data_IF_908829217540
#
_entry.id   IF_908829217540
#
_cell.length_a   1.000
_cell.length_b   1.000
_cell.length_c   1.000
_cell.angle_alpha   90.00
_cell.angle_beta   90.00
_cell.angle_gamma   90.00
#
_symmetry.space_group_name_H-M   'P 1'
#
loop_
_entity.id
_entity.type
_entity.pdbx_description
1 polymer ?
2 branched ?
3 non-polymer ?
4 non-polymer ?
5 water ?
#
# COMPACT_ATOMS: atom_id res chain seq x y z
N UNK A 10 13.35 15.94 19.39
CA UNK A 10 11.95 16.08 19.01
C UNK A 10 11.06 15.09 19.75
N UNK A 11 9.80 15.02 19.36
CA UNK A 11 8.83 14.20 20.08
C UNK A 11 8.15 13.15 19.21
N UNK A 12 7.62 12.11 19.86
CA UNK A 12 6.76 11.15 19.19
C UNK A 12 5.54 11.87 18.63
N UNK A 13 5.17 11.54 17.39
CA UNK A 13 3.94 12.08 16.84
C UNK A 13 2.72 11.52 17.54
N UNK A 14 1.74 12.38 17.79
CA UNK A 14 0.46 11.97 18.36
C UNK A 14 -0.64 12.17 17.33
N UNK A 15 -1.47 11.14 17.15
CA UNK A 15 -2.57 11.21 16.18
C UNK A 15 -3.73 12.03 16.74
N UNK A 16 -3.59 13.35 16.74
CA UNK A 16 -4.56 14.21 17.41
C UNK A 16 -5.57 14.86 16.46
N UNK A 17 -5.38 14.70 15.16
CA UNK A 17 -6.24 15.37 14.19
C UNK A 17 -7.17 14.40 13.45
N UNK A 18 -8.26 14.95 12.91
CA UNK A 18 -9.14 14.19 12.05
C UNK A 18 -8.74 14.42 10.60
N UNK A 19 -9.38 13.71 9.69
CA UNK A 19 -9.11 13.92 8.26
C UNK A 19 -9.68 15.25 7.79
N UNK A 20 -8.97 15.90 6.88
CA UNK A 20 -9.52 17.06 6.19
C UNK A 20 -10.71 16.62 5.35
N UNK A 21 -11.64 17.53 5.10
CA UNK A 21 -12.75 17.23 4.20
C UNK A 21 -12.23 16.99 2.79
N UNK A 22 -12.61 15.87 2.20
CA UNK A 22 -12.14 15.51 0.88
C UNK A 22 -13.17 15.83 -0.20
N UNK A 23 -12.90 16.87 -0.98
CA UNK A 23 -13.84 17.28 -2.03
C UNK A 23 -13.29 16.97 -3.43
N UNK A 24 -11.99 16.75 -3.50
CA UNK A 24 -11.32 16.32 -4.73
C UNK A 24 -9.89 15.91 -4.42
N UNK A 25 -9.14 15.53 -5.44
CA UNK A 25 -7.75 15.14 -5.26
C UNK A 25 -6.85 15.93 -6.19
N UNK A 26 -5.71 16.38 -5.67
CA UNK A 26 -4.75 17.12 -6.48
C UNK A 26 -3.47 16.31 -6.64
N UNK A 27 -2.74 16.55 -7.71
CA UNK A 27 -1.50 15.84 -7.96
C UNK A 27 -0.49 16.18 -6.86
N UNK A 28 0.19 15.15 -6.35
CA UNK A 28 1.16 15.32 -5.28
C UNK A 28 2.56 14.99 -5.77
N UNK A 29 2.70 13.81 -6.36
CA UNK A 29 3.98 13.36 -6.89
C UNK A 29 3.84 12.42 -8.06
N UNK A 30 4.88 12.39 -8.88
CA UNK A 30 4.95 11.52 -10.04
C UNK A 30 6.40 11.43 -10.48
N UNK A 31 6.94 10.23 -10.64
CA UNK A 31 8.38 10.13 -10.90
C UNK A 31 8.75 9.79 -12.34
N UNK A 32 7.76 9.37 -13.15
CA UNK A 32 8.01 9.03 -14.55
C UNK A 32 9.20 8.11 -14.73
N UNK A 33 9.30 7.10 -13.85
CA UNK A 33 10.50 6.29 -13.75
C UNK A 33 10.81 5.47 -15.01
N UNK A 34 9.78 4.91 -15.62
CA UNK A 34 9.98 4.05 -16.78
C UNK A 34 10.39 4.88 -17.99
N UNK A 35 9.75 6.04 -18.16
CA UNK A 35 10.12 7.00 -19.19
C UNK A 35 11.59 7.35 -19.10
N UNK A 36 11.99 7.81 -17.93
CA UNK A 36 13.36 8.26 -17.68
C UNK A 36 14.32 7.07 -17.74
N UNK A 37 13.86 5.93 -17.25
CA UNK A 37 14.68 4.73 -17.18
C UNK A 37 15.02 4.14 -18.53
N UNK A 38 14.33 4.59 -19.58
CA UNK A 38 14.62 4.14 -20.94
C UNK A 38 16.06 4.47 -21.33
N UNK A 39 16.57 5.57 -20.78
CA UNK A 39 17.96 5.97 -21.04
C UNK A 39 18.56 6.67 -19.83
N UNK A 40 18.51 6.00 -18.68
CA UNK A 40 19.15 6.46 -17.46
C UNK A 40 19.27 5.25 -16.55
N UNK A 41 20.11 5.34 -15.53
CA UNK A 41 20.32 4.19 -14.66
C UNK A 41 19.27 4.12 -13.56
N UNK A 42 18.06 3.74 -13.97
CA UNK A 42 16.92 3.66 -13.06
C UNK A 42 16.68 2.22 -12.65
N UNK A 43 16.61 1.99 -11.35
CA UNK A 43 16.42 0.65 -10.81
C UNK A 43 15.05 0.06 -11.14
N UNK A 44 15.03 -1.23 -11.45
CA UNK A 44 13.77 -1.95 -11.60
C UNK A 44 13.15 -2.10 -10.22
N UNK A 45 11.87 -1.73 -10.11
CA UNK A 45 11.17 -1.85 -8.83
C UNK A 45 9.80 -2.45 -9.00
N UNK A 46 9.15 -2.70 -7.86
CA UNK A 46 7.71 -2.91 -7.78
C UNK A 46 7.31 -2.72 -6.33
N UNK A 47 6.01 -2.79 -6.06
CA UNK A 47 5.47 -2.59 -4.72
C UNK A 47 5.95 -1.27 -4.10
N UNK A 48 5.68 -0.14 -4.78
CA UNK A 48 6.16 1.14 -4.25
C UNK A 48 5.24 1.67 -3.16
N UNK A 49 5.70 2.68 -2.43
CA UNK A 49 4.80 3.48 -1.60
C UNK A 49 5.43 4.82 -1.25
N UNK A 50 4.74 5.58 -0.41
CA UNK A 50 5.21 6.90 0.00
C UNK A 50 5.15 7.00 1.52
N UNK A 51 6.14 7.64 2.12
CA UNK A 51 6.16 7.81 3.57
C UNK A 51 6.89 9.08 3.94
N UNK A 52 6.38 9.78 4.95
CA UNK A 52 6.94 11.07 5.33
C UNK A 52 7.78 11.02 6.60
N UNK A 53 8.88 11.75 6.58
CA UNK A 53 9.63 12.10 7.77
C UNK A 53 9.11 13.44 8.25
N UNK A 54 9.50 13.88 9.45
CA UNK A 54 9.05 15.21 9.90
C UNK A 54 9.54 16.35 9.00
N UNK A 55 10.58 16.12 8.21
CA UNK A 55 11.19 17.18 7.43
C UNK A 55 11.27 16.86 5.94
N UNK A 56 10.73 15.73 5.54
CA UNK A 56 10.83 15.28 4.15
C UNK A 56 9.85 14.14 3.86
N UNK A 57 9.32 14.12 2.65
CA UNK A 57 8.52 12.98 2.17
C UNK A 57 9.26 12.28 1.04
N UNK A 58 9.27 10.95 1.05
CA UNK A 58 10.05 10.18 0.09
C UNK A 58 9.26 9.05 -0.54
N UNK A 59 9.65 8.67 -1.76
CA UNK A 59 9.13 7.48 -2.42
C UNK A 59 9.86 6.26 -1.87
N UNK A 60 9.15 5.14 -1.79
CA UNK A 60 9.73 3.88 -1.35
C UNK A 60 9.35 2.80 -2.35
N UNK A 61 10.17 1.75 -2.44
CA UNK A 61 9.85 0.59 -3.28
C UNK A 61 10.81 -0.57 -3.02
N UNK A 62 10.46 -1.73 -3.56
CA UNK A 62 11.34 -2.88 -3.54
C UNK A 62 12.11 -2.98 -4.85
N UNK A 63 13.42 -2.70 -4.77
CA UNK A 63 14.28 -2.82 -5.93
C UNK A 63 14.42 -4.28 -6.33
N UNK A 64 14.85 -4.52 -7.57
CA UNK A 64 15.13 -5.87 -8.03
C UNK A 64 16.63 -6.06 -8.23
N UNK A 65 17.41 -5.07 -7.82
CA UNK A 65 18.85 -5.17 -7.88
C UNK A 65 19.39 -5.16 -9.30
N UNK A 66 18.80 -4.32 -10.13
CA UNK A 66 19.18 -4.19 -11.53
C UNK A 66 18.51 -2.95 -12.10
N UNK A 67 19.06 -2.38 -13.16
CA UNK A 67 18.40 -1.27 -13.84
C UNK A 67 17.50 -1.83 -14.93
N UNK A 68 16.61 -1.00 -15.46
CA UNK A 68 15.67 -1.45 -16.49
C UNK A 68 16.39 -1.86 -17.76
N UNK A 69 17.35 -1.04 -18.18
CA UNK A 69 18.11 -1.31 -19.40
C UNK A 69 19.14 -2.42 -19.19
N UNK A 70 19.42 -2.73 -17.92
CA UNK A 70 20.35 -3.80 -17.60
C UNK A 70 19.81 -5.14 -18.03
N UNK A 71 20.70 -6.05 -18.42
CA UNK A 71 20.29 -7.38 -18.87
C UNK A 71 19.70 -8.21 -17.74
N UNK A 72 20.03 -7.87 -16.50
CA UNK A 72 19.49 -8.58 -15.34
C UNK A 72 18.04 -8.20 -15.06
N UNK A 73 17.48 -7.31 -15.90
CA UNK A 73 16.06 -6.97 -15.78
C UNK A 73 15.21 -8.13 -16.28
N UNK A 74 15.82 -9.00 -17.07
CA UNK A 74 15.17 -10.18 -17.60
C UNK A 74 14.73 -11.12 -16.47
N UNK A 75 13.42 -11.31 -16.33
CA UNK A 75 12.89 -12.23 -15.33
C UNK A 75 12.37 -11.56 -14.07
N UNK A 76 12.31 -10.23 -14.08
CA UNK A 76 11.93 -9.48 -12.87
C UNK A 76 10.43 -9.48 -12.59
N UNK A 77 9.67 -10.32 -13.29
CA UNK A 77 8.25 -10.50 -12.94
C UNK A 77 8.17 -11.22 -11.59
N UNK A 78 9.22 -11.96 -11.26
CA UNK A 78 9.25 -12.76 -10.05
C UNK A 78 9.38 -11.88 -8.80
N UNK A 79 8.61 -12.23 -7.78
CA UNK A 79 8.41 -11.38 -6.62
C UNK A 79 9.51 -11.46 -5.56
N UNK A 80 10.10 -12.63 -5.39
CA UNK A 80 11.04 -12.85 -4.29
C UNK A 80 12.40 -13.35 -4.76
N UNK A 81 13.45 -12.65 -4.34
CA UNK A 81 14.82 -13.03 -4.65
C UNK A 81 15.79 -12.39 -3.66
N UNK A 82 17.04 -12.84 -3.68
CA UNK A 82 18.05 -12.33 -2.76
C UNK A 82 18.55 -10.94 -3.17
N UNK A 83 18.05 -10.45 -4.30
CA UNK A 83 18.59 -9.23 -4.89
C UNK A 83 17.64 -8.07 -4.72
N UNK A 84 16.58 -8.29 -3.94
CA UNK A 84 15.62 -7.24 -3.66
C UNK A 84 15.97 -6.53 -2.36
N UNK A 85 15.56 -5.26 -2.27
CA UNK A 85 15.80 -4.45 -1.10
C UNK A 85 14.81 -3.30 -1.07
N UNK A 86 14.40 -2.91 0.13
CA UNK A 86 13.60 -1.70 0.28
C UNK A 86 14.49 -0.49 0.08
N UNK A 87 14.15 0.34 -0.89
CA UNK A 87 14.89 1.57 -1.14
C UNK A 87 13.98 2.77 -0.98
N UNK A 88 14.58 3.92 -0.72
CA UNK A 88 13.84 5.18 -0.71
C UNK A 88 14.61 6.23 -1.50
N UNK A 89 13.89 7.20 -2.04
CA UNK A 89 14.51 8.25 -2.83
C UNK A 89 13.62 9.50 -2.83
N UNK A 90 14.20 10.67 -3.15
CA UNK A 90 13.47 11.93 -3.02
C UNK A 90 12.15 11.96 -3.81
N UNK A 91 11.16 12.65 -3.24
CA UNK A 91 9.83 12.78 -3.83
C UNK A 91 9.88 13.19 -5.30
N UNK A 92 9.25 12.36 -6.13
CA UNK A 92 9.04 12.61 -7.56
C UNK A 92 10.28 12.45 -8.45
N UNK A 93 11.43 12.18 -7.84
CA UNK A 93 12.60 11.74 -8.58
C UNK A 93 12.43 10.27 -8.91
N UNK A 94 13.14 9.76 -9.93
CA UNK A 94 13.06 8.31 -10.18
C UNK A 94 14.01 7.54 -9.27
N UNK A 95 13.75 6.24 -9.05
CA UNK A 95 14.67 5.46 -8.24
C UNK A 95 15.92 5.09 -9.04
N UNK A 96 16.99 5.87 -8.88
CA UNK A 96 18.21 5.62 -9.63
C UNK A 96 19.25 4.91 -8.77
N UNK A 97 20.25 4.34 -9.43
CA UNK A 97 21.35 3.68 -8.74
C UNK A 97 22.08 4.66 -7.83
N UNK A 98 22.09 5.92 -8.23
CA UNK A 98 22.93 6.93 -7.58
C UNK A 98 22.19 7.78 -6.54
N UNK A 99 20.86 7.75 -6.55
CA UNK A 99 20.10 8.56 -5.60
C UNK A 99 19.22 7.74 -4.66
N UNK A 100 19.28 6.42 -4.77
CA UNK A 100 18.45 5.56 -3.94
C UNK A 100 19.17 5.14 -2.66
N UNK A 101 18.47 5.25 -1.55
CA UNK A 101 18.98 4.85 -0.25
C UNK A 101 18.35 3.53 0.19
N UNK A 102 19.18 2.54 0.49
CA UNK A 102 18.67 1.24 0.92
C UNK A 102 18.28 1.29 2.40
N UNK A 103 17.07 0.88 2.71
CA UNK A 103 16.59 0.87 4.08
C UNK A 103 16.88 -0.48 4.74
N UNK A 104 16.63 -1.56 4.00
CA UNK A 104 16.96 -2.91 4.45
C UNK A 104 16.80 -3.91 3.31
N UNK A 105 17.28 -5.13 3.53
CA UNK A 105 17.28 -6.17 2.51
C UNK A 105 16.09 -7.12 2.67
N UNK A 106 15.36 -7.35 1.58
CA UNK A 106 14.22 -8.25 1.59
C UNK A 106 13.24 -8.06 0.44
N UNK A 107 12.16 -8.84 0.45
CA UNK A 107 11.19 -8.81 -0.64
C UNK A 107 9.77 -8.51 -0.18
N UNK A 108 9.63 -8.10 1.08
CA UNK A 108 8.36 -7.60 1.60
C UNK A 108 8.68 -6.62 2.70
N UNK A 109 7.99 -5.48 2.72
CA UNK A 109 8.39 -4.41 3.63
C UNK A 109 7.28 -3.50 4.12
N UNK A 110 7.62 -2.76 5.16
CA UNK A 110 6.84 -1.60 5.60
C UNK A 110 7.82 -0.62 6.22
N UNK A 111 7.39 0.62 6.40
CA UNK A 111 8.25 1.64 6.99
C UNK A 111 7.40 2.80 7.47
N UNK A 112 7.81 3.42 8.58
CA UNK A 112 7.12 4.60 9.09
C UNK A 112 7.98 5.36 10.09
N UNK A 113 7.75 6.66 10.18
CA UNK A 113 8.46 7.52 11.12
C UNK A 113 7.57 7.75 12.32
N UNK A 114 8.13 7.63 13.53
CA UNK A 114 7.32 7.80 14.74
C UNK A 114 7.40 9.23 15.29
N UNK A 115 8.12 10.09 14.59
CA UNK A 115 8.31 11.46 15.03
C UNK A 115 9.74 11.73 15.45
N UNK A 116 10.39 10.70 16.01
CA UNK A 116 11.79 10.79 16.39
C UNK A 116 12.69 10.12 15.37
N UNK A 117 12.39 8.85 15.08
CA UNK A 117 13.16 8.10 14.10
C UNK A 117 12.27 7.22 13.24
N UNK A 118 12.84 6.68 12.17
CA UNK A 118 12.10 5.83 11.25
C UNK A 118 12.29 4.35 11.58
N UNK A 119 11.18 3.60 11.56
CA UNK A 119 11.25 2.15 11.64
C UNK A 119 11.04 1.57 10.25
N UNK A 120 11.93 0.67 9.84
CA UNK A 120 11.76 -0.05 8.58
C UNK A 120 11.84 -1.54 8.82
N UNK A 121 10.95 -2.30 8.18
CA UNK A 121 10.93 -3.74 8.35
C UNK A 121 11.03 -4.41 6.99
N UNK A 122 11.99 -5.31 6.84
CA UNK A 122 12.15 -6.09 5.62
C UNK A 122 12.13 -7.57 5.92
N UNK A 123 11.40 -8.33 5.10
CA UNK A 123 11.37 -9.77 5.22
C UNK A 123 12.16 -10.41 4.09
N UNK A 124 13.04 -11.35 4.45
CA UNK A 124 13.82 -12.09 3.46
C UNK A 124 13.81 -13.57 3.81
N UNK A 125 14.28 -14.39 2.87
CA UNK A 125 14.38 -15.83 3.11
C UNK A 125 13.66 -16.64 2.06
N UNK A 126 13.83 -17.97 2.12
CA UNK A 126 13.04 -18.86 1.27
C UNK A 126 11.60 -18.90 1.76
N UNK A 127 10.68 -19.40 0.94
CA UNK A 127 9.26 -19.38 1.29
C UNK A 127 8.94 -20.09 2.61
N UNK A 128 9.74 -21.11 2.95
CA UNK A 128 9.46 -21.91 4.15
C UNK A 128 10.34 -21.56 5.35
N UNK A 129 11.09 -20.46 5.26
CA UNK A 129 12.03 -20.12 6.32
C UNK A 129 12.35 -18.63 6.34
N UNK A 130 11.37 -17.80 6.01
CA UNK A 130 11.56 -16.37 5.94
C UNK A 130 11.65 -15.74 7.33
N UNK A 131 12.22 -14.55 7.41
CA UNK A 131 12.32 -13.82 8.68
C UNK A 131 12.25 -12.32 8.45
N UNK A 132 11.68 -11.62 9.43
CA UNK A 132 11.62 -10.17 9.39
C UNK A 132 12.71 -9.57 10.25
N UNK A 133 13.37 -8.53 9.75
CA UNK A 133 14.31 -7.76 10.54
C UNK A 133 13.78 -6.35 10.73
N UNK A 134 13.68 -5.92 11.97
CA UNK A 134 13.12 -4.61 12.27
C UNK A 134 14.23 -3.60 12.51
N UNK A 135 14.30 -2.60 11.64
CA UNK A 135 15.30 -1.54 11.76
C UNK A 135 14.69 -0.31 12.40
N UNK A 136 15.44 0.33 13.28
CA UNK A 136 15.03 1.59 13.88
C UNK A 136 16.22 2.52 13.97
N UNK A 137 16.04 3.76 13.52
CA UNK A 137 17.13 4.72 13.44
C UNK A 137 18.29 4.13 12.63
N UNK A 138 17.92 3.44 11.55
CA UNK A 138 18.86 2.87 10.58
C UNK A 138 19.79 1.82 11.18
N UNK A 139 19.32 1.16 12.24
CA UNK A 139 20.03 0.05 12.86
C UNK A 139 19.08 -1.13 13.09
N UNK A 140 19.59 -2.36 12.94
CA UNK A 140 18.75 -3.53 13.22
C UNK A 140 18.52 -3.70 14.71
N UNK A 141 17.29 -3.94 15.12
CA UNK A 141 16.94 -3.94 16.53
C UNK A 141 16.25 -5.24 16.97
N UNK A 142 15.34 -5.74 16.14
CA UNK A 142 14.60 -6.95 16.47
C UNK A 142 14.38 -7.83 15.25
N UNK A 143 14.18 -9.13 15.48
CA UNK A 143 13.98 -10.10 14.41
C UNK A 143 12.81 -11.01 14.71
N UNK A 144 12.06 -11.36 13.67
CA UNK A 144 10.90 -12.24 13.80
C UNK A 144 10.97 -13.39 12.81
N UNK A 145 11.00 -14.62 13.32
CA UNK A 145 11.02 -15.77 12.43
C UNK A 145 9.61 -16.13 11.95
N UNK A 146 9.54 -16.78 10.81
CA UNK A 146 8.28 -17.25 10.26
C UNK A 146 7.56 -18.16 11.26
N UNK A 147 6.25 -17.99 11.38
CA UNK A 147 5.48 -18.82 12.31
C UNK A 147 4.60 -19.83 11.60
N UNK A 148 4.45 -19.69 10.28
CA UNK A 148 3.63 -20.62 9.52
C UNK A 148 4.40 -21.23 8.35
N UNK A 149 5.64 -20.78 8.18
CA UNK A 149 6.56 -21.33 7.18
C UNK A 149 5.97 -21.30 5.76
N UNK A 150 5.29 -20.21 5.43
CA UNK A 150 4.71 -20.05 4.11
C UNK A 150 4.65 -18.58 3.72
N UNK A 151 5.80 -18.06 3.30
CA UNK A 151 5.95 -16.68 2.86
C UNK A 151 5.42 -15.67 3.86
N UNK A 152 6.17 -15.50 4.96
CA UNK A 152 5.94 -14.41 5.88
C UNK A 152 5.97 -13.10 5.09
N UNK A 153 4.93 -12.28 5.26
CA UNK A 153 4.79 -11.09 4.43
C UNK A 153 4.02 -10.00 5.17
N UNK A 154 4.24 -8.75 4.75
CA UNK A 154 3.64 -7.61 5.44
C UNK A 154 3.00 -6.62 4.46
N UNK A 155 2.93 -5.35 4.86
CA UNK A 155 1.99 -4.40 4.25
C UNK A 155 2.31 -3.89 2.85
N UNK A 156 3.59 -3.68 2.54
CA UNK A 156 4.05 -3.07 1.29
C UNK A 156 3.59 -1.62 1.12
N UNK A 157 3.24 -0.99 2.24
CA UNK A 157 3.07 0.46 2.30
C UNK A 157 3.35 0.88 3.74
N UNK A 158 3.25 2.18 4.01
CA UNK A 158 3.73 2.70 5.30
C UNK A 158 2.88 2.27 6.48
N UNK A 159 3.52 2.05 7.62
CA UNK A 159 2.79 1.85 8.86
C UNK A 159 2.49 3.22 9.46
N UNK A 160 1.81 3.23 10.61
CA UNK A 160 1.46 4.48 11.27
C UNK A 160 1.81 4.39 12.75
N UNK A 161 2.32 5.48 13.32
CA UNK A 161 2.72 5.50 14.71
C UNK A 161 1.87 6.46 15.54
N UNK A 162 1.64 6.09 16.79
CA UNK A 162 1.03 7.00 17.77
C UNK A 162 1.76 6.89 19.10
N UNK A 163 2.30 8.01 19.56
CA UNK A 163 3.05 8.07 20.82
C UNK A 163 4.15 7.02 20.88
N UNK A 164 4.81 6.79 19.75
CA UNK A 164 5.93 5.86 19.69
C UNK A 164 5.54 4.44 19.35
N UNK A 165 4.26 4.12 19.42
CA UNK A 165 3.79 2.76 19.13
C UNK A 165 3.38 2.63 17.66
N UNK A 166 4.06 1.73 16.95
CA UNK A 166 3.80 1.54 15.53
C UNK A 166 3.29 0.14 15.24
N UNK A 167 1.96 0.01 15.04
CA UNK A 167 1.36 -1.29 14.67
C UNK A 167 1.71 -1.70 13.24
N UNK A 168 1.97 -2.98 13.04
CA UNK A 168 2.23 -3.53 11.71
C UNK A 168 1.47 -4.85 11.53
N UNK A 169 0.85 -5.03 10.37
CA UNK A 169 0.11 -6.25 10.08
C UNK A 169 0.94 -7.23 9.28
N UNK A 170 1.10 -8.44 9.80
CA UNK A 170 1.81 -9.52 9.11
C UNK A 170 0.87 -10.66 8.74
N UNK A 171 1.18 -11.36 7.65
CA UNK A 171 0.50 -12.62 7.35
C UNK A 171 1.54 -13.70 7.05
N UNK A 172 1.28 -14.90 7.58
CA UNK A 172 2.10 -16.05 7.27
C UNK A 172 1.17 -17.24 7.05
N UNK A 173 1.33 -17.92 5.92
CA UNK A 173 0.44 -19.01 5.57
C UNK A 173 -0.14 -18.87 4.18
N UNK A 174 -1.16 -19.67 3.89
CA UNK A 174 -1.72 -19.79 2.54
C UNK A 174 -2.23 -18.47 1.95
N UNK A 175 -2.08 -18.34 0.64
CA UNK A 175 -2.61 -17.19 -0.08
C UNK A 175 -3.99 -17.50 -0.65
N UNK A 176 -4.41 -18.75 -0.50
CA UNK A 176 -5.65 -19.23 -1.09
C UNK A 176 -6.50 -20.02 -0.09
N UNK A 177 -6.40 -19.66 1.18
CA UNK A 177 -7.13 -20.33 2.25
C UNK A 177 -6.78 -19.67 3.56
N UNK A 178 -7.29 -20.20 4.67
CA UNK A 178 -7.04 -19.61 6.00
C UNK A 178 -5.55 -19.48 6.30
N UNK A 179 -5.14 -18.28 6.71
CA UNK A 179 -3.74 -18.02 7.01
C UNK A 179 -3.58 -17.47 8.43
N UNK A 180 -2.34 -17.32 8.87
CA UNK A 180 -2.05 -16.84 10.22
C UNK A 180 -1.62 -15.38 10.21
N UNK A 181 -2.58 -14.49 10.44
CA UNK A 181 -2.32 -13.06 10.45
C UNK A 181 -2.06 -12.58 11.87
N UNK A 182 -1.01 -11.77 12.03
CA UNK A 182 -0.68 -11.21 13.34
C UNK A 182 -0.54 -9.69 13.25
N UNK A 183 -0.92 -9.00 14.32
CA UNK A 183 -0.66 -7.57 14.42
C UNK A 183 0.42 -7.33 15.47
N UNK A 184 1.56 -6.83 15.03
CA UNK A 184 2.66 -6.53 15.94
C UNK A 184 2.64 -5.06 16.34
N UNK A 185 3.03 -4.79 17.57
CA UNK A 185 3.13 -3.42 18.06
C UNK A 185 4.56 -3.14 18.45
N UNK A 186 5.20 -2.23 17.71
CA UNK A 186 6.60 -1.90 17.95
C UNK A 186 6.77 -0.54 18.62
N UNK A 187 7.84 -0.40 19.38
CA UNK A 187 8.28 0.91 19.86
C UNK A 187 9.80 0.95 19.84
N UNK A 188 10.34 1.91 19.09
CA UNK A 188 11.78 2.02 18.86
C UNK A 188 12.33 0.69 18.34
N UNK A 189 11.53 -0.01 17.55
CA UNK A 189 11.96 -1.25 16.92
C UNK A 189 11.77 -2.48 17.79
N UNK A 190 11.45 -2.28 19.06
CA UNK A 190 11.27 -3.39 19.98
C UNK A 190 9.83 -3.88 19.97
N UNK A 191 9.64 -5.19 20.10
CA UNK A 191 8.30 -5.77 20.13
C UNK A 191 7.66 -5.58 21.50
N UNK A 192 6.60 -4.80 21.54
CA UNK A 192 5.84 -4.61 22.77
C UNK A 192 4.88 -5.77 22.96
N UNK A 193 4.31 -6.23 21.86
CA UNK A 193 3.19 -7.15 21.88
C UNK A 193 2.84 -7.58 20.46
N UNK A 194 2.32 -8.80 20.32
CA UNK A 194 1.64 -9.17 19.08
C UNK A 194 0.35 -9.91 19.43
N UNK A 195 -0.59 -9.91 18.50
CA UNK A 195 -1.84 -10.63 18.70
C UNK A 195 -2.30 -11.25 17.40
N UNK A 196 -2.93 -12.42 17.50
CA UNK A 196 -3.53 -13.06 16.34
C UNK A 196 -4.72 -12.24 15.86
N UNK A 197 -4.99 -12.28 14.57
CA UNK A 197 -6.10 -11.55 13.99
C UNK A 197 -7.43 -12.01 14.59
N UNK A 198 -8.25 -11.05 14.99
CA UNK A 198 -9.59 -11.33 15.47
C UNK A 198 -10.60 -10.58 14.59
N UNK A 199 -11.89 -10.81 14.82
CA UNK A 199 -12.91 -10.18 14.02
C UNK A 199 -13.40 -11.08 12.92
N UNK A 200 -14.07 -10.50 11.92
CA UNK A 200 -14.76 -11.29 10.90
C UNK A 200 -14.07 -11.29 9.54
N UNK A 201 -12.93 -10.61 9.43
CA UNK A 201 -12.14 -10.69 8.21
C UNK A 201 -11.59 -12.12 8.08
N UNK A 202 -11.77 -12.71 6.91
CA UNK A 202 -11.44 -14.12 6.72
C UNK A 202 -10.06 -14.34 6.09
N UNK A 203 -9.51 -13.31 5.47
CA UNK A 203 -8.18 -13.40 4.87
C UNK A 203 -7.57 -12.01 4.72
N UNK A 204 -6.30 -11.87 5.10
CA UNK A 204 -5.65 -10.57 5.16
C UNK A 204 -4.30 -10.52 4.43
N UNK A 205 -4.19 -9.59 3.49
CA UNK A 205 -2.94 -9.34 2.78
C UNK A 205 -2.72 -7.85 2.56
N UNK A 206 -1.45 -7.44 2.61
CA UNK A 206 -1.01 -6.13 2.12
C UNK A 206 -1.87 -4.96 2.59
N UNK A 207 -1.93 -4.77 3.91
CA UNK A 207 -2.76 -3.72 4.48
C UNK A 207 -2.24 -2.31 4.19
N UNK A 208 -3.15 -1.42 3.83
CA UNK A 208 -2.84 0.00 3.66
C UNK A 208 -3.45 0.78 4.81
N UNK A 209 -2.63 1.51 5.56
CA UNK A 209 -3.09 2.10 6.81
C UNK A 209 -2.93 3.62 6.87
N UNK A 210 -3.73 4.24 7.74
CA UNK A 210 -3.60 5.65 8.05
C UNK A 210 -4.12 5.87 9.47
N UNK A 211 -3.74 6.99 10.08
CA UNK A 211 -4.15 7.29 11.44
C UNK A 211 -4.83 8.65 11.57
N UNK A 212 -5.78 8.72 12.50
CA UNK A 212 -6.48 9.96 12.79
C UNK A 212 -7.18 9.77 14.13
N UNK A 213 -7.56 10.89 14.78
CA UNK A 213 -7.96 10.93 16.19
C UNK A 213 -7.80 9.59 16.95
N UNK A 214 -6.66 9.53 17.64
CA UNK A 214 -5.90 8.33 18.02
C UNK A 214 -6.42 6.94 17.63
N UNK A 215 -6.83 6.76 16.36
CA UNK A 215 -7.15 5.46 15.84
C UNK A 215 -6.45 5.19 14.51
N UNK A 216 -6.08 3.93 14.26
CA UNK A 216 -5.45 3.57 13.00
C UNK A 216 -6.34 2.63 12.17
N UNK A 217 -6.58 3.00 10.93
CA UNK A 217 -7.46 2.22 10.05
C UNK A 217 -6.67 1.60 8.91
N UNK A 218 -6.82 0.30 8.73
CA UNK A 218 -6.13 -0.42 7.66
C UNK A 218 -7.11 -1.05 6.69
N UNK A 219 -6.90 -0.81 5.40
CA UNK A 219 -7.70 -1.45 4.36
C UNK A 219 -6.81 -2.47 3.67
N UNK A 220 -7.27 -3.72 3.62
CA UNK A 220 -6.42 -4.82 3.18
C UNK A 220 -6.96 -5.55 1.96
N UNK A 221 -6.35 -6.68 1.68
CA UNK A 221 -6.70 -7.49 0.51
C UNK A 221 -7.07 -8.91 0.95
N UNK A 222 -8.29 -9.32 0.61
CA UNK A 222 -8.70 -10.71 0.79
C UNK A 222 -8.33 -11.44 -0.49
N UNK A 223 -7.33 -12.31 -0.40
CA UNK A 223 -6.87 -13.03 -1.58
C UNK A 223 -7.52 -14.39 -1.71
N UNK A 224 -8.40 -14.72 -0.77
CA UNK A 224 -9.04 -16.03 -0.76
C UNK A 224 -10.35 -16.03 -1.54
N UNK A 225 -11.45 -15.64 -0.90
CA UNK A 225 -12.75 -15.67 -1.53
C UNK A 225 -13.39 -14.31 -1.78
N UNK A 226 -12.82 -13.26 -1.21
CA UNK A 226 -13.48 -11.96 -1.20
C UNK A 226 -13.06 -10.96 -2.26
N UNK A 227 -14.03 -10.18 -2.74
CA UNK A 227 -13.74 -9.07 -3.63
C UNK A 227 -14.14 -7.75 -2.98
N UNK A 228 -14.75 -7.85 -1.82
CA UNK A 228 -14.85 -6.70 -0.92
C UNK A 228 -13.57 -6.68 -0.08
N UNK A 229 -13.20 -5.53 0.45
CA UNK A 229 -11.93 -5.44 1.18
C UNK A 229 -12.11 -5.57 2.68
N UNK A 230 -11.23 -6.36 3.31
CA UNK A 230 -11.21 -6.44 4.77
C UNK A 230 -10.69 -5.14 5.38
N UNK A 231 -11.20 -4.79 6.55
CA UNK A 231 -10.71 -3.61 7.27
C UNK A 231 -10.27 -4.00 8.66
N UNK A 232 -9.08 -3.57 9.05
CA UNK A 232 -8.62 -3.75 10.42
C UNK A 232 -8.55 -2.39 11.10
N UNK A 233 -9.24 -2.25 12.22
CA UNK A 233 -9.20 -1.01 12.98
C UNK A 233 -8.41 -1.20 14.26
N UNK A 234 -7.31 -0.46 14.38
CA UNK A 234 -6.34 -0.67 15.45
C UNK A 234 -6.32 0.46 16.46
N UNK A 235 -6.42 0.09 17.74
CA UNK A 235 -6.24 1.04 18.85
C UNK A 235 -4.79 0.96 19.29
N UNK A 236 -3.97 1.96 18.94
CA UNK A 236 -2.53 1.88 19.24
C UNK A 236 -2.21 2.14 20.71
N UNK A 237 -3.18 2.65 21.47
CA UNK A 237 -2.98 2.88 22.89
C UNK A 237 -3.25 1.60 23.68
N UNK A 238 -4.41 1.01 23.46
CA UNK A 238 -4.78 -0.25 24.10
C UNK A 238 -4.04 -1.42 23.45
N UNK A 239 -3.53 -1.17 22.25
CA UNK A 239 -2.88 -2.20 21.44
C UNK A 239 -3.81 -3.38 21.21
N UNK A 240 -5.02 -3.05 20.76
CA UNK A 240 -6.02 -4.04 20.38
C UNK A 240 -6.59 -3.69 19.01
N UNK A 241 -7.37 -4.60 18.43
CA UNK A 241 -7.93 -4.36 17.11
C UNK A 241 -9.24 -5.10 16.89
N UNK A 242 -9.97 -4.68 15.87
CA UNK A 242 -11.13 -5.42 15.38
C UNK A 242 -10.99 -5.55 13.87
N UNK A 243 -11.80 -6.39 13.26
CA UNK A 243 -11.80 -6.48 11.80
C UNK A 243 -13.16 -6.86 11.24
N UNK A 244 -13.40 -6.39 10.01
CA UNK A 244 -14.60 -6.72 9.27
C UNK A 244 -14.29 -6.50 7.79
N UNK A 245 -15.34 -6.36 6.98
CA UNK A 245 -15.20 -5.97 5.59
C UNK A 245 -15.84 -4.61 5.38
N UNK A 246 -15.46 -3.93 4.31
CA UNK A 246 -16.22 -2.76 3.88
C UNK A 246 -17.60 -3.22 3.44
N UNK A 247 -18.63 -2.72 4.11
CA UNK A 247 -20.00 -3.19 3.89
C UNK A 247 -20.55 -2.82 2.51
N UNK A 248 -20.04 -1.75 1.94
CA UNK A 248 -20.56 -1.21 0.69
C UNK A 248 -20.56 -2.21 -0.47
N UNK A 249 -21.61 -2.20 -1.29
CA UNK A 249 -21.66 -3.01 -2.51
C UNK A 249 -20.75 -2.47 -3.61
N UNK A 250 -20.14 -1.32 -3.34
CA UNK A 250 -19.09 -0.80 -4.22
C UNK A 250 -17.82 -1.60 -3.94
N UNK A 251 -17.63 -2.69 -4.69
CA UNK A 251 -16.51 -3.59 -4.48
C UNK A 251 -15.21 -2.99 -5.03
N UNK A 252 -14.12 -3.15 -4.30
CA UNK A 252 -12.88 -2.45 -4.64
C UNK A 252 -11.63 -3.32 -4.73
N UNK A 253 -11.78 -4.63 -4.72
CA UNK A 253 -10.64 -5.50 -5.02
C UNK A 253 -10.53 -5.64 -6.54
N UNK A 254 -9.52 -6.37 -6.99
CA UNK A 254 -9.38 -6.67 -8.41
C UNK A 254 -8.60 -7.96 -8.62
N UNK A 255 -9.14 -8.90 -9.41
CA UNK A 255 -10.43 -8.82 -10.12
C UNK A 255 -11.62 -8.90 -9.18
N UNK A 256 -12.81 -8.61 -9.70
CA UNK A 256 -14.01 -8.55 -8.86
C UNK A 256 -15.27 -8.74 -9.69
N UNK A 257 -16.37 -9.17 -9.04
CA UNK A 257 -17.66 -9.18 -9.71
C UNK A 257 -18.18 -7.76 -9.93
N UNK A 258 -19.27 -7.63 -10.67
CA UNK A 258 -19.91 -6.33 -10.80
C UNK A 258 -20.55 -5.91 -9.48
N UNK A 259 -20.73 -4.61 -9.30
CA UNK A 259 -21.32 -4.09 -8.06
C UNK A 259 -22.77 -4.53 -7.92
N UNK A 260 -23.09 -5.24 -6.83
CA UNK A 260 -24.47 -5.57 -6.50
C UNK A 260 -25.17 -4.39 -5.82
N UNK A 261 -26.29 -4.64 -5.15
CA UNK A 261 -26.97 -3.58 -4.42
C UNK A 261 -26.88 -3.81 -2.91
N UNK A 262 -26.43 -5.00 -2.54
CA UNK A 262 -26.15 -5.31 -1.14
C UNK A 262 -24.74 -5.87 -0.99
N UNK A 263 -23.94 -5.25 -0.12
CA UNK A 263 -22.59 -5.72 0.12
C UNK A 263 -22.54 -6.69 1.28
N UNK A 264 -21.34 -6.95 1.79
CA UNK A 264 -21.17 -7.89 2.89
C UNK A 264 -20.23 -7.31 3.94
N UNK A 265 -20.69 -7.26 5.19
CA UNK A 265 -19.95 -6.64 6.28
C UNK A 265 -19.01 -7.61 6.98
N UNK A 266 -19.40 -8.88 7.06
CA UNK A 266 -18.70 -9.83 7.92
C UNK A 266 -18.33 -11.13 7.22
N UNK A 267 -18.27 -11.08 5.88
CA UNK A 267 -17.88 -12.24 5.09
C UNK A 267 -17.46 -11.78 3.69
N UNK A 268 -16.65 -12.59 3.00
CA UNK A 268 -16.22 -12.25 1.64
C UNK A 268 -17.39 -12.16 0.67
N UNK A 269 -17.38 -11.16 -0.21
CA UNK A 269 -18.32 -11.17 -1.33
C UNK A 269 -17.75 -12.05 -2.44
N UNK A 270 -18.51 -13.09 -2.83
CA UNK A 270 -18.06 -14.15 -3.73
C UNK A 270 -18.08 -13.76 -5.21
N UNK A 271 -17.34 -14.51 -6.02
CA UNK A 271 -17.29 -14.28 -7.44
C UNK A 271 -15.89 -14.50 -7.99
N UNK A 272 -14.89 -14.10 -7.22
CA UNK A 272 -13.50 -14.22 -7.66
C UNK A 272 -12.63 -14.81 -6.56
N UNK A 273 -12.00 -15.94 -6.86
CA UNK A 273 -11.18 -16.64 -5.88
C UNK A 273 -9.68 -16.51 -6.17
N UNK A 274 -8.89 -16.61 -5.10
CA UNK A 274 -7.44 -16.77 -5.21
C UNK A 274 -6.73 -15.66 -5.98
N UNK A 275 -7.22 -14.43 -5.82
CA UNK A 275 -6.57 -13.28 -6.43
C UNK A 275 -7.01 -11.98 -5.75
N UNK A 276 -6.34 -10.89 -6.10
CA UNK A 276 -6.63 -9.61 -5.53
C UNK A 276 -5.56 -8.61 -5.90
N UNK A 277 -5.63 -7.43 -5.32
CA UNK A 277 -4.62 -6.41 -5.51
C UNK A 277 -4.58 -5.55 -4.26
N UNK A 278 -3.39 -5.06 -3.91
CA UNK A 278 -3.28 -4.15 -2.78
C UNK A 278 -4.05 -2.87 -3.09
N UNK A 279 -4.86 -2.43 -2.15
CA UNK A 279 -5.68 -1.24 -2.32
C UNK A 279 -5.83 -0.49 -1.02
N UNK A 280 -6.68 0.52 -1.02
CA UNK A 280 -6.85 1.35 0.15
C UNK A 280 -8.22 2.02 0.16
N UNK A 281 -8.54 2.64 1.29
CA UNK A 281 -9.72 3.47 1.40
C UNK A 281 -9.53 4.47 2.53
N UNK A 282 -10.31 5.54 2.51
CA UNK A 282 -10.41 6.42 3.67
C UNK A 282 -11.83 6.37 4.21
N UNK A 283 -11.98 5.76 5.38
CA UNK A 283 -13.29 5.50 5.97
C UNK A 283 -13.58 6.55 7.04
N UNK A 284 -14.47 7.49 6.72
CA UNK A 284 -14.65 8.66 7.55
C UNK A 284 -16.09 9.19 7.46
N UNK A 285 -17.05 8.31 7.72
CA UNK A 285 -18.46 8.67 7.66
C UNK A 285 -18.86 9.20 6.29
N UNK A 286 -19.39 10.41 6.25
CA UNK A 286 -19.81 11.03 5.00
C UNK A 286 -18.62 11.51 4.18
N UNK A 287 -17.44 11.50 4.80
CA UNK A 287 -16.22 11.92 4.13
C UNK A 287 -15.44 10.71 3.60
N UNK A 288 -16.16 9.62 3.33
CA UNK A 288 -15.53 8.38 2.93
C UNK A 288 -15.23 8.33 1.43
N UNK A 289 -13.99 8.00 1.08
CA UNK A 289 -13.59 7.80 -0.31
C UNK A 289 -12.94 6.43 -0.51
N UNK A 290 -13.37 5.73 -1.55
CA UNK A 290 -12.80 4.42 -1.87
C UNK A 290 -12.00 4.51 -3.17
N UNK A 291 -10.87 3.80 -3.21
CA UNK A 291 -10.11 3.68 -4.43
C UNK A 291 -10.30 2.31 -5.04
N UNK A 292 -10.28 2.24 -6.38
CA UNK A 292 -10.30 0.95 -7.05
C UNK A 292 -9.85 1.06 -8.49
N UNK A 293 -9.44 -0.06 -9.07
CA UNK A 293 -9.18 -0.13 -10.49
C UNK A 293 -10.51 0.06 -11.23
N UNK A 294 -10.44 0.59 -12.44
CA UNK A 294 -11.67 0.80 -13.21
C UNK A 294 -12.16 -0.55 -13.76
N UNK A 295 -11.23 -1.32 -14.31
CA UNK A 295 -11.56 -2.65 -14.83
C UNK A 295 -11.87 -3.62 -13.69
N UNK A 296 -12.85 -4.50 -13.92
CA UNK A 296 -13.19 -5.54 -12.95
C UNK A 296 -12.36 -6.80 -13.22
N UNK A 297 -11.64 -6.81 -14.32
CA UNK A 297 -10.95 -8.02 -14.77
C UNK A 297 -9.44 -7.95 -14.56
N UNK A 298 -8.87 -6.75 -14.67
CA UNK A 298 -7.41 -6.62 -14.58
C UNK A 298 -6.98 -5.30 -13.95
N UNK A 299 -5.68 -5.20 -13.68
CA UNK A 299 -5.13 -4.02 -13.03
C UNK A 299 -4.93 -2.88 -14.02
N UNK A 300 -6.02 -2.32 -14.50
CA UNK A 300 -5.98 -1.18 -15.41
C UNK A 300 -6.96 -0.12 -14.96
N UNK A 301 -6.56 1.14 -15.10
CA UNK A 301 -7.37 2.26 -14.67
C UNK A 301 -7.35 2.43 -13.17
N UNK A 302 -7.70 3.61 -12.70
CA UNK A 302 -7.88 3.84 -11.26
C UNK A 302 -8.81 5.01 -11.03
N UNK A 303 -9.74 4.84 -10.10
CA UNK A 303 -10.69 5.89 -9.78
C UNK A 303 -10.90 6.00 -8.27
N UNK A 304 -11.21 7.21 -7.82
CA UNK A 304 -11.65 7.42 -6.45
C UNK A 304 -13.15 7.64 -6.46
N UNK A 305 -13.84 7.04 -5.50
CA UNK A 305 -15.30 7.18 -5.41
C UNK A 305 -15.70 7.61 -4.01
N UNK A 306 -16.52 8.64 -3.93
CA UNK A 306 -17.04 9.11 -2.65
C UNK A 306 -18.27 8.30 -2.27
N UNK A 307 -18.13 7.45 -1.25
CA UNK A 307 -19.19 6.53 -0.85
C UNK A 307 -19.49 6.71 0.63
N UNK A 308 -20.48 7.54 0.95
CA UNK A 308 -20.85 7.84 2.35
C UNK A 308 -21.09 6.59 3.19
N UNK A 309 -20.37 6.49 4.31
CA UNK A 309 -20.52 5.39 5.25
C UNK A 309 -20.32 4.02 4.61
N UNK A 310 -19.38 3.94 3.68
CA UNK A 310 -19.09 2.69 2.97
C UNK A 310 -18.78 1.56 3.94
N UNK A 311 -18.10 1.88 5.03
CA UNK A 311 -17.69 0.87 6.01
C UNK A 311 -18.87 0.15 6.66
N UNK A 312 -19.96 0.87 6.92
CA UNK A 312 -21.05 0.33 7.73
C UNK A 312 -22.38 0.16 7.02
N UNK A 313 -22.53 0.79 5.85
CA UNK A 313 -23.80 0.77 5.12
C UNK A 313 -23.71 -0.17 3.92
N UNK A 314 -24.40 -1.31 3.99
CA UNK A 314 -24.29 -2.33 2.95
C UNK A 314 -25.15 -2.01 1.72
N UNK A 315 -25.71 -0.80 1.67
CA UNK A 315 -26.46 -0.35 0.51
C UNK A 315 -25.80 0.86 -0.17
N UNK A 316 -24.69 1.33 0.41
CA UNK A 316 -24.11 2.60 0.00
C UNK A 316 -23.55 2.62 -1.42
N UNK A 317 -23.81 3.71 -2.12
CA UNK A 317 -23.38 3.91 -3.51
C UNK A 317 -22.61 5.23 -3.65
N UNK A 318 -21.87 5.41 -4.76
CA UNK A 318 -21.12 6.67 -4.92
C UNK A 318 -22.01 7.89 -5.16
N UNK A 319 -21.58 9.05 -4.68
CA UNK A 319 -22.26 10.31 -4.96
C UNK A 319 -21.30 11.28 -5.63
N UNK A 320 -20.04 10.88 -5.72
CA UNK A 320 -19.01 11.69 -6.37
C UNK A 320 -17.82 10.81 -6.69
N UNK A 321 -17.01 11.24 -7.64
CA UNK A 321 -15.83 10.47 -8.02
C UNK A 321 -14.75 11.28 -8.69
N UNK A 322 -13.60 10.65 -8.91
CA UNK A 322 -12.53 11.26 -9.68
C UNK A 322 -11.68 10.18 -10.32
N UNK A 323 -11.54 10.26 -11.64
CA UNK A 323 -10.69 9.32 -12.37
C UNK A 323 -9.24 9.74 -12.19
N UNK A 324 -8.39 8.78 -11.83
CA UNK A 324 -6.97 9.04 -11.63
C UNK A 324 -6.16 8.52 -12.79
N UNK A 325 -6.46 7.30 -13.21
CA UNK A 325 -5.80 6.67 -14.35
C UNK A 325 -6.87 6.11 -15.29
N UNK A 326 -6.74 6.40 -16.59
CA UNK A 326 -7.68 5.90 -17.58
C UNK A 326 -7.66 4.37 -17.60
N UNK A 327 -8.81 3.77 -17.92
CA UNK A 327 -8.91 2.32 -18.05
C UNK A 327 -7.96 1.79 -19.12
N UNK A 328 -7.60 2.64 -20.06
CA UNK A 328 -6.69 2.28 -21.14
C UNK A 328 -5.25 2.13 -20.66
N UNK A 329 -4.96 2.64 -19.46
CA UNK A 329 -3.61 2.61 -18.92
C UNK A 329 -3.48 1.64 -17.75
N UNK A 330 -2.30 1.06 -17.61
CA UNK A 330 -2.06 0.08 -16.56
C UNK A 330 -1.88 0.74 -15.20
N UNK A 331 -2.51 0.14 -14.18
CA UNK A 331 -2.30 0.57 -12.82
C UNK A 331 -1.57 -0.52 -12.05
N UNK A 332 -1.99 -0.77 -10.81
CA UNK A 332 -1.34 -1.76 -9.98
C UNK A 332 -1.69 -1.56 -8.52
N UNK A 333 -0.72 -1.81 -7.64
CA UNK A 333 -0.94 -1.61 -6.20
C UNK A 333 -1.25 -0.16 -5.88
N UNK A 334 -2.05 0.06 -4.85
CA UNK A 334 -2.31 1.41 -4.37
C UNK A 334 -2.37 1.38 -2.85
N UNK A 335 -2.00 2.48 -2.21
CA UNK A 335 -1.98 2.52 -0.76
C UNK A 335 -2.07 3.92 -0.22
N UNK A 336 -2.27 4.02 1.09
CA UNK A 336 -2.46 5.30 1.74
C UNK A 336 -1.21 5.77 2.47
N UNK A 337 -1.07 7.09 2.58
CA UNK A 337 -0.07 7.70 3.43
C UNK A 337 -0.56 9.11 3.73
N UNK A 338 -0.03 9.73 4.78
CA UNK A 338 -0.33 11.13 5.06
C UNK A 338 0.90 11.82 5.63
N UNK A 339 0.97 13.13 5.43
CA UNK A 339 2.03 13.92 6.06
C UNK A 339 1.54 14.33 7.44
N UNK A 340 1.90 13.54 8.45
CA UNK A 340 1.44 13.77 9.81
C UNK A 340 2.13 14.97 10.46
N UNK A 341 3.06 15.58 9.74
CA UNK A 341 3.84 16.69 10.29
C UNK A 341 3.57 18.00 9.54
N UNK A 342 2.54 17.98 8.70
CA UNK A 342 2.14 19.19 7.97
C UNK A 342 1.44 20.18 8.89
N UNK A 343 1.34 21.43 8.43
CA UNK A 343 0.62 22.46 9.17
C UNK A 343 -0.89 22.27 9.04
N UNK A 344 -1.65 22.90 9.93
CA UNK A 344 -3.10 22.84 9.86
C UNK A 344 -3.73 22.01 10.96
N UNK A 345 -5.06 22.03 11.02
CA UNK A 345 -5.80 21.34 12.08
C UNK A 345 -6.34 19.98 11.66
N UNK A 346 -6.02 19.56 10.43
CA UNK A 346 -6.48 18.26 9.95
C UNK A 346 -5.41 17.56 9.13
N UNK A 347 -5.50 16.23 9.07
CA UNK A 347 -4.61 15.44 8.23
C UNK A 347 -5.13 15.38 6.81
N UNK A 348 -4.26 15.65 5.84
CA UNK A 348 -4.64 15.61 4.44
C UNK A 348 -4.45 14.21 3.88
N UNK A 349 -5.55 13.56 3.52
CA UNK A 349 -5.50 12.21 2.98
C UNK A 349 -4.71 12.16 1.69
N UNK A 350 -3.79 11.19 1.61
CA UNK A 350 -3.01 11.00 0.40
C UNK A 350 -2.99 9.54 -0.03
N UNK A 351 -2.61 9.30 -1.28
CA UNK A 351 -2.43 7.95 -1.76
C UNK A 351 -1.53 7.92 -2.98
N UNK A 352 -1.02 6.73 -3.28
CA UNK A 352 -0.23 6.51 -4.47
C UNK A 352 -0.89 5.43 -5.30
N UNK A 353 -0.59 5.42 -6.59
CA UNK A 353 -0.96 4.30 -7.44
C UNK A 353 0.27 3.78 -8.17
N UNK A 354 0.54 2.49 -8.04
CA UNK A 354 1.62 1.86 -8.75
C UNK A 354 1.22 1.67 -10.21
N UNK A 355 2.03 2.18 -11.12
CA UNK A 355 1.75 2.03 -12.54
C UNK A 355 2.66 0.97 -13.14
N UNK A 356 2.19 -0.28 -13.14
CA UNK A 356 3.01 -1.40 -13.56
C UNK A 356 3.20 -1.45 -15.07
N UNK A 357 4.44 -1.53 -15.51
CA UNK A 357 4.75 -1.70 -16.93
C UNK A 357 5.54 -2.98 -17.13
N UNK A 358 5.42 -3.57 -18.31
CA UNK A 358 6.10 -4.81 -18.62
C UNK A 358 5.22 -6.02 -18.35
N UNK A 359 5.84 -7.12 -17.95
CA UNK A 359 5.13 -8.38 -17.80
C UNK A 359 4.25 -8.40 -16.56
N UNK A 360 3.14 -9.17 -16.60
CA UNK A 360 2.74 -10.07 -17.68
C UNK A 360 1.99 -9.40 -18.84
N UNK A 361 1.42 -8.23 -18.62
CA UNK A 361 0.52 -7.61 -19.60
C UNK A 361 1.23 -7.14 -20.87
N UNK A 362 2.49 -6.76 -20.74
CA UNK A 362 3.27 -6.30 -21.88
C UNK A 362 4.52 -7.15 -22.04
N UNK A 363 4.37 -8.31 -22.69
CA UNK A 363 5.45 -9.30 -22.70
C UNK A 363 6.41 -9.19 -23.89
N UNK A 364 6.36 -8.07 -24.60
CA UNK A 364 7.36 -7.80 -25.63
C UNK A 364 8.70 -7.49 -24.98
N UNK A 365 8.65 -7.00 -23.75
CA UNK A 365 9.83 -6.85 -22.92
C UNK A 365 9.87 -7.99 -21.92
N UNK A 366 11.05 -8.26 -21.37
CA UNK A 366 11.22 -9.39 -20.46
C UNK A 366 11.29 -8.94 -19.01
N UNK A 367 11.10 -7.64 -18.78
CA UNK A 367 11.12 -7.12 -17.43
C UNK A 367 9.74 -6.70 -16.92
N UNK A 368 9.66 -6.52 -15.61
CA UNK A 368 8.51 -5.92 -14.96
C UNK A 368 8.98 -4.80 -14.05
N UNK A 369 8.46 -3.60 -14.25
CA UNK A 369 8.75 -2.50 -13.35
C UNK A 369 7.52 -1.62 -13.19
N UNK A 370 7.73 -0.42 -12.66
CA UNK A 370 6.62 0.50 -12.43
C UNK A 370 7.08 1.93 -12.30
N UNK A 371 6.13 2.85 -12.41
CA UNK A 371 6.36 4.21 -11.95
C UNK A 371 5.32 4.54 -10.90
N UNK A 372 5.38 5.75 -10.37
CA UNK A 372 4.49 6.15 -9.28
C UNK A 372 3.73 7.41 -9.63
N UNK A 373 2.43 7.42 -9.33
CA UNK A 373 1.69 8.67 -9.29
C UNK A 373 1.06 8.78 -7.91
N UNK A 374 0.99 9.99 -7.38
CA UNK A 374 0.52 10.20 -6.01
C UNK A 374 -0.38 11.43 -5.93
N UNK A 375 -1.46 11.32 -5.15
CA UNK A 375 -2.40 12.42 -5.00
C UNK A 375 -2.66 12.73 -3.52
N UNK A 376 -3.08 13.95 -3.25
CA UNK A 376 -3.56 14.33 -1.92
C UNK A 376 -4.90 15.02 -2.05
N UNK A 377 -5.67 15.04 -0.97
CA UNK A 377 -7.01 15.59 -1.00
C UNK A 377 -7.02 17.12 -0.99
N UNK A 378 -8.08 17.70 -1.55
CA UNK A 378 -8.29 19.14 -1.54
C UNK A 378 -9.69 19.44 -1.04
N UNK A 379 -9.85 20.58 -0.36
CA UNK A 379 -11.18 21.01 0.07
C UNK A 379 -11.88 21.72 -1.07
N UNK A 380 -11.13 22.05 -2.12
CA UNK A 380 -11.70 22.59 -3.34
C UNK A 380 -12.25 21.47 -4.21
N UNK A 381 -13.12 21.82 -5.15
CA UNK A 381 -13.60 20.86 -6.14
C UNK A 381 -12.80 21.03 -7.43
N UNK A 382 -11.61 20.43 -7.46
CA UNK A 382 -10.66 20.65 -8.54
C UNK A 382 -10.98 19.83 -9.79
N UNK A 383 -10.62 20.37 -10.94
CA UNK A 383 -10.72 19.66 -12.20
C UNK A 383 -9.82 18.44 -12.17
N UNK A 384 -10.20 17.40 -12.91
CA UNK A 384 -9.43 16.17 -12.92
C UNK A 384 -8.64 16.01 -14.21
N UNK A 385 -7.45 15.42 -14.10
CA UNK A 385 -6.70 14.95 -15.25
C UNK A 385 -6.59 13.45 -15.12
N UNK A 386 -5.92 12.80 -16.07
CA UNK A 386 -5.58 11.40 -15.91
C UNK A 386 -4.06 11.27 -15.97
N UNK A 387 -3.51 10.33 -15.22
CA UNK A 387 -2.06 10.28 -15.01
C UNK A 387 -1.45 8.94 -15.38
N UNK A 388 -1.11 8.76 -16.66
CA UNK A 388 -0.51 7.50 -17.13
C UNK A 388 0.98 7.44 -16.81
N UNK A 389 1.56 6.23 -16.87
CA UNK A 389 2.99 6.07 -16.71
C UNK A 389 3.74 6.85 -17.77
N UNK A 390 3.27 6.71 -19.01
CA UNK A 390 3.73 7.55 -20.10
C UNK A 390 4.88 7.02 -20.93
N UNK A 391 5.36 5.82 -20.61
CA UNK A 391 6.44 5.24 -21.38
C UNK A 391 5.90 4.45 -22.56
N UNK A 392 6.67 4.43 -23.65
CA UNK A 392 6.31 3.66 -24.83
C UNK A 392 7.15 2.40 -24.89
N UNK A 393 6.49 1.25 -24.79
CA UNK A 393 7.16 -0.04 -24.73
C UNK A 393 8.06 -0.29 -25.96
N UNK A 394 7.62 0.19 -27.11
CA UNK A 394 8.35 0.00 -28.36
C UNK A 394 9.78 0.53 -28.29
N UNK A 395 10.00 1.54 -27.45
CA UNK A 395 11.32 2.14 -27.29
C UNK A 395 12.30 1.18 -26.62
N UNK A 396 11.76 0.23 -25.86
CA UNK A 396 12.58 -0.72 -25.10
C UNK A 396 12.91 -1.97 -25.90
N UNK A 397 12.39 -2.05 -27.12
CA UNK A 397 12.57 -3.26 -27.93
C UNK A 397 13.88 -3.24 -28.70
#
# INVERSE_FOLDING_TARGET
GSGDSGSPGRNFNNLTKGLCTINSWHIYGKDNAVRIGESSDVLVTREPYVSCDPDECRFYALSQGTTIRGKHSNGTIHDRSQYRALISWPLSSPPTVYNSRVECIGWSSTSCHDGKSRMSICISGPNNNASAVVWYNRRPVAEINTWARNILRTQESECVCHNGVCPVVFTDGSATGPADTRIYYFKEGKILKWESLTGTAKHIEECSCYGERTGITCTCRDNWQGSNRPVIQIDPVAMTHTSQYICSPVLTDNPRPNDPNIGKCNDPYPGNNNNGVKGFSYLDGANTWLGRTISTASRSGYEMLKVPNALTDDRSKPIQGQTIVLNADWSGYSGSFMDYWAEGDCYRACFYVELIRGRPKEDKVWWTSNSIVSMCSSTEFLGQWNWPDGAKIEYFL
#
